data_IF_117985905611
#
_entry.id   IF_117985905611
#
_cell.length_a   1.000
_cell.length_b   1.000
_cell.length_c   1.000
_cell.angle_alpha   90.00
_cell.angle_beta   90.00
_cell.angle_gamma   90.00
#
_symmetry.space_group_name_H-M   'P 1'
#
loop_
_entity.id
_entity.type
_entity.pdbx_description
1 polymer ?
#
# COMPACT_ATOMS: atom_id res chain seq x y z
N UNK A 1 -10.78 0.27 -20.94
CA UNK A 1 -10.18 -0.62 -19.83
C UNK A 1 -9.83 0.03 -18.40
N UNK A 2 -9.89 -0.76 -17.33
CA UNK A 2 -9.72 -0.37 -16.19
C UNK A 2 -8.89 -1.71 -15.45
N UNK A 3 -7.76 -1.38 -15.02
CA UNK A 3 -7.16 -2.74 -14.36
C UNK A 3 -6.92 -2.48 -12.50
N UNK A 4 -7.72 -2.95 -11.84
CA UNK A 4 -8.04 -2.64 -10.36
C UNK A 4 -7.55 -4.05 -9.57
N UNK A 5 -7.44 -3.68 -7.96
CA UNK A 5 -7.89 -4.39 -7.01
C UNK A 5 -8.66 -4.08 -5.82
N UNK A 6 -8.46 -4.95 -4.96
CA UNK A 6 -10.16 -4.89 -3.72
C UNK A 6 -8.87 -4.15 -2.54
N UNK A 7 -7.39 -3.94 -2.50
CA UNK A 7 -6.91 -3.44 -1.60
C UNK A 7 -6.52 -2.02 -1.61
N UNK A 8 -6.65 -1.78 -2.99
CA UNK A 8 -5.35 -0.46 -3.04
C UNK A 8 -7.05 0.51 -3.08
N UNK A 9 -7.06 1.71 -2.13
CA UNK A 9 -7.92 2.59 -1.96
C UNK A 9 -8.14 3.81 -3.26
N UNK A 10 -6.95 3.60 -3.52
CA UNK A 10 -7.01 4.48 -5.03
C UNK A 10 -7.99 4.03 -6.16
N UNK A 11 -8.20 2.86 -6.65
CA UNK A 11 -8.92 1.74 -7.13
C UNK A 11 -10.11 1.86 -7.28
N UNK A 12 -10.55 1.87 -5.77
CA UNK A 12 -11.98 2.26 -5.05
C UNK A 12 -12.73 3.78 -5.65
N UNK A 13 -11.75 4.64 -5.23
CA UNK A 13 -11.69 6.01 -6.12
C UNK A 13 -12.05 5.84 -7.22
N UNK A 14 -11.41 5.44 -8.27
CA UNK A 14 -11.64 5.52 -9.35
C UNK A 14 -12.77 5.09 -10.11
N UNK A 15 -12.94 3.78 -9.79
CA UNK A 15 -13.85 3.20 -9.86
C UNK A 15 -15.30 4.09 -9.27
N UNK A 16 -15.57 4.18 -8.48
CA UNK A 16 -16.40 5.26 -7.81
C UNK A 16 -16.66 6.83 -8.89
N UNK A 17 -15.49 7.45 -9.11
CA UNK A 17 -15.37 8.71 -10.10
C UNK A 17 -16.08 7.75 -11.57
N UNK A 18 -15.69 6.95 -11.91
CA UNK A 18 -16.18 6.17 -13.06
C UNK A 18 -17.70 5.55 -13.33
N UNK A 19 -17.86 5.21 -12.14
CA UNK A 19 -19.93 4.84 -11.94
C UNK A 19 -20.21 6.44 -12.07
N UNK A 20 -19.76 7.46 -10.79
CA UNK A 20 -20.86 8.66 -11.33
C UNK A 20 -20.84 9.05 -12.68
N UNK A 21 -20.02 8.94 -13.44
CA UNK A 21 -19.73 9.57 -15.28
C UNK A 21 -20.61 8.34 -15.81
N UNK A 22 -20.72 7.24 -15.57
CA UNK A 22 -21.83 6.49 -15.70
C UNK A 22 -21.19 5.63 -17.40
N UNK A 23 -19.61 5.94 -17.97
CA UNK A 23 -19.77 5.39 -19.20
C UNK A 23 -19.89 3.77 -19.09
N UNK A 24 -20.87 3.48 -20.01
CA UNK A 24 -21.35 2.32 -20.36
C UNK A 24 -19.88 1.05 -20.96
N UNK A 25 -18.50 2.28 -22.11
CA UNK A 25 -17.14 1.53 -22.45
C UNK A 25 -16.67 1.09 -21.50
N UNK A 26 -16.40 0.99 -20.19
CA UNK A 26 -15.81 1.00 -19.39
C UNK A 26 -15.60 -0.77 -19.09
N UNK A 27 -14.67 -1.49 -19.18
CA UNK A 27 -14.91 -2.34 -18.52
C UNK A 27 -13.50 -2.49 -17.49
N UNK A 28 -13.67 -3.09 -16.20
CA UNK A 28 -12.99 -3.41 -15.30
C UNK A 28 -12.26 -4.63 -15.12
N UNK A 29 -11.27 -4.53 -15.09
CA UNK A 29 -10.17 -5.96 -15.23
C UNK A 29 -9.98 -6.11 -13.39
N UNK A 30 -10.71 -6.82 -13.06
CA UNK A 30 -10.41 -7.20 -11.47
C UNK A 30 -9.15 -7.84 -10.84
N UNK A 31 -8.27 -7.76 -10.39
CA UNK A 31 -7.01 -8.91 -9.93
C UNK A 31 -7.34 -10.01 -8.71
N UNK A 32 -8.68 -10.45 -8.50
CA UNK A 32 -9.31 -10.73 -7.75
C UNK A 32 -10.46 -12.21 -8.19
N UNK A 33 -10.60 -13.15 -6.60
CA UNK A 33 -11.77 -13.62 -7.01
C UNK A 33 -13.13 -13.21 -7.40
N UNK A 34 -13.39 -13.91 -7.97
CA UNK A 34 -14.95 -13.44 -8.82
C UNK A 34 -15.61 -12.63 -7.60
N UNK A 35 -16.07 -13.39 -5.99
CA UNK A 35 -16.79 -13.00 -4.69
C UNK A 35 -16.15 -11.46 -4.35
N UNK A 36 -14.67 -10.96 -4.73
CA UNK A 36 -14.41 -10.24 -4.24
C UNK A 36 -14.57 -9.07 -5.39
N UNK A 37 -14.85 -9.27 -6.52
CA UNK A 37 -14.52 -8.58 -7.28
C UNK A 37 -15.97 -7.93 -7.54
N UNK A 38 -16.95 -8.98 -7.51
CA UNK A 38 -18.12 -8.36 -7.43
C UNK A 38 -18.55 -7.68 -6.29
N UNK A 39 -17.97 -7.87 -5.29
CA UNK A 39 -17.79 -6.78 -3.96
C UNK A 39 -17.18 -5.72 -4.09
N UNK A 40 -16.48 -5.59 -5.18
CA UNK A 40 -15.76 -4.12 -5.14
C UNK A 40 -16.34 -3.39 -5.61
N UNK A 41 -17.18 -4.06 -6.88
CA UNK A 41 -17.93 -3.33 -7.94
C UNK A 41 -19.53 -2.86 -6.92
N UNK A 42 -19.72 -3.60 -6.43
CA UNK A 42 -20.78 -2.96 -5.09
C UNK A 42 -20.78 -1.96 -4.39
N UNK A 43 -19.67 -1.96 -4.01
CA UNK A 43 -18.85 -0.85 -3.06
C UNK A 43 -18.73 0.00 -4.03
N UNK A 44 -17.94 0.35 -5.43
CA UNK A 44 -18.04 1.24 -5.93
C UNK A 44 -19.33 2.27 -6.60
N UNK A 45 -20.71 1.32 -6.63
CA UNK A 45 -21.67 1.55 -7.66
C UNK A 45 -21.45 1.60 -9.06
N UNK A 46 -20.69 0.27 -9.01
CA UNK A 46 -19.86 0.39 -10.23
C UNK A 46 -20.66 -0.95 -11.66
N UNK A 47 -21.62 -0.26 -12.46
CA UNK A 47 -22.33 -1.03 -12.77
C UNK A 47 -22.10 -2.02 -14.26
N UNK A 48 -21.15 -1.42 -14.64
CA UNK A 48 -20.23 -1.47 -15.70
C UNK A 48 -19.47 -3.14 -15.75
N UNK A 49 -19.07 -4.08 -17.52
CA UNK A 49 -18.55 -4.80 -16.93
C UNK A 49 -17.44 -5.15 -16.20
N UNK A 50 -17.65 -6.09 -15.24
CA UNK A 50 -16.08 -6.26 -14.66
C UNK A 50 -16.15 -7.72 -14.90
N UNK A 51 -14.53 -8.36 -15.56
CA UNK A 51 -14.34 -9.11 -15.20
C UNK A 51 -13.05 -9.69 -14.77
N UNK A 52 -12.71 -10.78 -14.29
CA UNK A 52 -11.65 -11.30 -13.07
C UNK A 52 -10.24 -11.62 -13.56
N UNK A 53 -8.86 -11.26 -13.22
CA UNK A 53 -8.25 -11.75 -13.58
C UNK A 53 -7.47 -12.51 -12.58
N UNK A 54 -8.05 -13.48 -12.47
CA UNK A 54 -7.14 -14.13 -11.15
C UNK A 54 -5.27 -14.42 -11.75
N UNK A 55 -4.90 -14.73 -10.54
CA UNK A 55 -3.90 -15.79 -10.33
C UNK A 55 -3.33 -16.81 -11.90
N UNK A 56 -2.31 -16.80 -12.40
CA UNK A 56 -1.43 -15.86 -12.43
C UNK A 56 -1.14 -14.54 -13.04
N UNK A 57 -2.37 -14.12 -13.38
CA UNK A 57 -2.96 -12.64 -13.96
C UNK A 57 -2.45 -11.86 -15.43
N UNK A 58 -2.77 -12.74 -16.08
CA UNK A 58 -2.53 -13.18 -17.49
C UNK A 58 -2.35 -11.58 -18.13
N UNK A 59 -3.98 -11.69 -18.18
CA UNK A 59 -4.51 -10.32 -18.42
C UNK A 59 -3.33 -8.92 -17.50
N UNK A 60 -3.73 -8.69 -16.56
CA UNK A 60 -3.08 -7.57 -16.16
C UNK A 60 -1.11 -7.26 -16.60
N UNK A 61 -0.41 -9.15 -17.22
CA UNK A 61 0.82 -9.27 -16.88
C UNK A 61 1.01 -8.76 -18.71
N UNK A 62 -0.16 -9.08 -19.19
CA UNK A 62 0.07 -8.40 -20.91
C UNK A 62 -0.32 -7.58 -21.60
N UNK A 63 -0.85 -6.36 -20.83
CA UNK A 63 -0.82 -5.33 -20.28
C UNK A 63 0.25 -4.80 -20.05
N UNK A 64 1.18 -4.79 -19.26
CA UNK A 64 2.43 -4.55 -18.44
C UNK A 64 2.04 -3.87 -17.45
N UNK A 65 0.98 -4.11 -16.80
CA UNK A 65 0.58 -3.87 -15.02
C UNK A 65 0.96 -4.01 -13.90
N UNK A 66 1.97 -2.83 -13.69
CA UNK A 66 2.74 -2.82 -12.78
C UNK A 66 2.14 -2.42 -11.28
N UNK A 67 1.14 -1.02 -11.40
CA UNK A 67 0.57 -0.52 -10.71
C UNK A 67 -0.91 -0.20 -11.25
N UNK A 68 -1.64 -0.78 -9.85
CA UNK A 68 -3.32 -0.26 -10.33
C UNK A 68 -3.77 1.29 -9.04
N UNK A 69 -4.96 1.65 -9.53
CA UNK A 69 -5.70 1.50 -10.71
C UNK A 69 -4.78 1.97 -12.07
N UNK A 70 -4.64 1.35 -13.54
CA UNK A 70 -4.00 1.40 -14.76
C UNK A 70 -4.91 1.85 -15.77
N UNK A 71 -5.58 2.57 -16.13
CA UNK A 71 -6.75 2.67 -17.27
C UNK A 71 -6.23 2.12 -18.47
N UNK A 72 -6.44 1.88 -19.43
CA UNK A 72 -5.84 1.70 -20.96
C UNK A 72 -6.91 2.05 -21.60
N UNK A 73 -6.99 3.20 -23.01
CA UNK A 73 -8.02 3.02 -23.91
C UNK A 73 -7.37 1.94 -25.06
N UNK A 74 -8.25 1.30 -25.59
CA UNK A 74 -8.19 0.18 -26.74
C UNK A 74 -9.19 0.79 -27.31
N UNK A 75 -8.29 0.53 -29.03
CA UNK A 75 -9.47 0.88 -30.24
C UNK A 75 -10.07 -0.12 -30.70
N UNK A 76 -10.52 0.39 -31.82
CA UNK A 76 -11.70 -1.04 -32.46
C UNK A 76 -10.76 -1.93 -32.98
N UNK A 77 -9.23 -1.81 -33.48
CA UNK A 77 -8.56 -2.90 -33.79
C UNK A 77 -8.20 -3.31 -32.35
N UNK A 78 -8.44 -3.32 -31.64
CA UNK A 78 -7.54 -3.97 -30.20
C UNK A 78 -7.00 -3.47 -29.79
N UNK A 79 -6.30 -2.34 -30.29
CA UNK A 79 -5.05 -2.02 -29.98
C UNK A 79 -4.91 -0.67 -28.63
N UNK A 80 -3.77 -0.80 -27.93
CA UNK A 80 -3.42 -0.23 -26.68
C UNK A 80 -3.04 1.10 -26.93
N UNK A 81 -3.47 2.41 -26.79
CA UNK A 81 -3.10 3.57 -27.52
C UNK A 81 -2.63 4.61 -26.12
N UNK A 82 -3.37 5.20 -25.35
CA UNK A 82 -3.50 5.54 -24.16
C UNK A 82 -3.42 4.97 -22.93
N UNK A 83 -2.85 5.11 -21.71
CA UNK A 83 -2.91 4.90 -21.05
C UNK A 83 -2.75 6.09 -19.21
N UNK A 84 -3.51 5.68 -18.69
CA UNK A 84 -3.33 6.68 -16.82
C UNK A 84 -2.93 5.64 -16.25
N UNK A 85 -1.91 5.68 -15.28
CA UNK A 85 -1.51 4.71 -13.60
C UNK A 85 -1.67 6.11 -12.52
N UNK A 86 -2.04 5.01 -11.83
CA UNK A 86 -2.89 5.76 -10.46
C UNK A 86 -4.18 6.52 -11.13
N UNK A 87 -4.61 7.31 -10.15
CA UNK A 87 -5.94 8.00 -10.57
C UNK A 87 -5.26 9.30 -10.86
N UNK A 88 -5.82 10.31 -11.84
CA UNK A 88 -5.77 11.75 -12.37
C UNK A 88 -6.56 11.99 -13.26
N UNK A 89 -7.73 13.06 -13.09
CA UNK A 89 -9.06 13.06 -12.99
C UNK A 89 -8.76 13.75 -14.84
N UNK A 90 -7.61 14.73 -15.05
CA UNK A 90 -7.58 15.00 -15.96
C UNK A 90 -7.27 14.33 -17.81
N UNK A 91 -6.33 13.03 -17.02
CA UNK A 91 -6.17 12.02 -17.69
C UNK A 91 -7.20 10.78 -17.92
N UNK A 92 -8.05 10.61 -16.90
CA UNK A 92 -9.35 10.14 -17.05
C UNK A 92 -9.91 10.93 -18.13
N UNK A 93 -10.58 12.25 -18.10
CA UNK A 93 -11.11 12.93 -18.38
C UNK A 93 -10.69 12.84 -20.27
N UNK A 94 -9.52 12.98 -20.53
CA UNK A 94 -9.22 12.70 -21.81
C UNK A 94 -9.32 11.51 -22.44
N UNK A 95 -8.93 10.65 -21.67
CA UNK A 95 -9.77 8.89 -22.18
C UNK A 95 -11.01 8.66 -22.44
N UNK A 96 -11.49 9.58 -21.33
CA UNK A 96 -13.27 9.08 -22.22
C UNK A 96 -14.01 10.33 -22.54
N UNK A 97 -13.10 11.44 -23.06
CA UNK A 97 -13.68 12.88 -23.52
C UNK A 97 -15.00 13.20 -22.72
N UNK A 98 -15.07 13.05 -21.21
CA UNK A 98 -16.10 13.63 -20.24
C UNK A 98 -15.02 14.25 -19.46
N UNK A 99 -16.19 15.35 -18.81
CA UNK A 99 -15.34 16.39 -17.43
C UNK A 99 -15.66 15.05 -16.34
N UNK A 100 -14.34 14.65 -15.82
CA UNK A 100 -14.54 14.33 -14.15
C UNK A 100 -13.98 15.64 -13.09
N UNK A 101 -15.07 15.82 -12.43
CA UNK A 101 -14.60 16.96 -11.60
C UNK A 101 -14.57 16.27 -10.18
N UNK A 102 -14.45 17.27 -9.20
CA UNK A 102 -14.12 17.02 -7.83
C UNK A 102 -12.99 16.59 -7.21
N UNK A 103 -12.41 16.45 -6.15
CA UNK A 103 -11.34 16.21 -4.77
C UNK A 103 -11.11 14.69 -5.06
N UNK A 104 -10.24 14.39 -4.67
CA UNK A 104 -8.32 14.67 -5.03
C UNK A 104 -8.81 14.57 -6.61
N UNK A 105 -7.80 15.60 -7.34
CA UNK A 105 -7.28 15.48 -8.54
C UNK A 105 -6.84 13.99 -9.21
N UNK A 106 -5.23 14.11 -8.59
CA UNK A 106 -4.37 13.13 -8.25
C UNK A 106 -4.32 12.23 -7.15
N UNK A 107 -4.02 10.76 -7.23
CA UNK A 107 -3.45 10.09 -6.53
C UNK A 107 -2.59 8.80 -7.05
N UNK A 108 -1.73 8.44 -6.16
CA UNK A 108 -0.74 7.41 -6.59
C UNK A 108 -1.42 6.02 -6.34
N UNK A 109 -1.30 4.43 -6.83
CA UNK A 109 -1.57 4.01 -6.98
C UNK A 109 -0.85 2.80 -6.17
N UNK A 110 -1.57 1.59 -5.93
CA UNK A 110 -0.53 0.72 -5.40
C UNK A 110 -0.39 -0.40 -6.64
N UNK A 111 0.85 -1.37 -5.95
CA UNK A 111 1.64 -2.39 -6.82
C UNK A 111 0.54 -3.29 -7.36
N UNK A 112 0.43 -3.96 -8.30
CA UNK A 112 -0.25 -4.94 -9.22
C UNK A 112 0.04 -5.87 -8.34
N UNK A 113 -0.83 -6.97 -8.19
CA UNK A 113 -0.71 -8.41 -7.77
C UNK A 113 0.43 -9.25 -8.58
N UNK A 114 -0.02 -9.17 -9.81
CA UNK A 114 1.08 -9.68 -10.56
C UNK A 114 2.39 -8.91 -10.91
N UNK A 115 2.64 -7.65 -10.60
CA UNK A 115 3.82 -7.49 -10.72
C UNK A 115 4.84 -7.81 -9.27
N UNK A 116 3.76 -7.69 -8.09
CA UNK A 116 4.71 -8.20 -6.86
C UNK A 116 5.14 -9.37 -6.87
N UNK A 117 4.55 -10.24 -7.38
CA UNK A 117 5.03 -12.01 -7.73
C UNK A 117 6.23 -11.92 -8.70
N UNK A 118 6.37 -11.59 -9.65
CA UNK A 118 7.74 -11.19 -10.51
C UNK A 118 8.70 -10.70 -9.71
N UNK A 119 8.55 -9.42 -8.95
CA UNK A 119 9.96 -8.41 -8.60
C UNK A 119 10.21 -8.64 -6.91
N UNK A 120 9.73 -9.83 -6.13
CA UNK A 120 9.89 -9.74 -5.13
C UNK A 120 10.63 -10.79 -4.79
N UNK A 121 11.20 -11.69 -5.47
CA UNK A 121 11.00 -13.11 -5.47
C UNK A 121 10.06 -13.67 -4.64
N UNK A 122 9.69 -15.30 -5.40
CA UNK A 122 8.47 -15.88 -4.70
C UNK A 122 8.32 -15.36 -3.00
N UNK A 123 7.09 -15.98 -2.86
CA UNK A 123 6.72 -16.19 -1.38
C UNK A 123 7.74 -16.90 -0.95
N UNK A 124 8.34 -18.00 -0.94
CA UNK A 124 9.65 -18.66 -0.77
C UNK A 124 10.61 -18.06 -0.40
N UNK A 125 10.72 -17.02 -1.31
CA UNK A 125 12.55 -16.35 -0.99
C UNK A 125 12.16 -15.29 0.74
N UNK A 126 10.77 -14.48 0.57
CA UNK A 126 10.41 -13.63 2.10
C UNK A 126 9.93 -15.13 2.97
N UNK A 127 9.82 -16.44 2.78
CA UNK A 127 9.40 -17.26 3.69
C UNK A 127 11.10 -17.43 4.29
N UNK A 128 11.94 -17.99 3.41
CA UNK A 128 13.54 -17.65 3.21
C UNK A 128 13.81 -16.92 4.19
N UNK A 129 13.71 -15.28 4.12
CA UNK A 129 14.42 -14.26 5.03
C UNK A 129 13.83 -14.30 6.46
N UNK A 130 12.61 -14.76 6.64
CA UNK A 130 11.65 -14.67 7.62
C UNK A 130 12.49 -15.61 8.46
N UNK A 131 12.47 -16.81 8.32
CA UNK A 131 13.25 -18.37 8.96
C UNK A 131 14.39 -18.01 9.22
N UNK A 132 15.35 -17.07 8.16
CA UNK A 132 16.67 -16.26 8.92
C UNK A 132 16.38 -15.67 9.85
N UNK A 133 15.28 -14.50 10.03
CA UNK A 133 15.71 -13.94 10.70
C UNK A 133 16.05 -12.58 10.39
N UNK A 134 16.13 -12.57 8.84
CA UNK A 134 16.23 -11.04 8.21
C UNK A 134 15.07 -10.44 8.09
N UNK A 135 13.79 -10.51 8.21
CA UNK A 135 12.72 -9.83 8.10
C UNK A 135 11.39 -10.34 9.40
N UNK A 136 10.87 -8.82 9.78
CA UNK A 136 9.94 -9.15 11.05
C UNK A 136 8.54 -9.81 10.47
N UNK A 137 8.40 -10.36 9.24
CA UNK A 137 7.58 -11.18 8.56
C UNK A 137 6.90 -10.02 7.91
N UNK A 138 7.21 -8.60 7.97
CA UNK A 138 6.77 -7.69 6.86
C UNK A 138 7.34 -7.94 5.47
N UNK A 139 6.58 -7.67 4.49
CA UNK A 139 7.73 -7.78 2.98
C UNK A 139 8.84 -6.81 2.94
N UNK A 140 10.15 -7.23 2.68
CA UNK A 140 11.38 -6.34 2.68
C UNK A 140 11.72 -6.41 1.33
N UNK A 141 12.25 -5.30 0.66
CA UNK A 141 12.87 -5.34 -0.36
C UNK A 141 14.38 -5.33 -0.79
N UNK A 142 14.83 -6.25 -1.09
CA UNK A 142 16.37 -6.27 -1.18
C UNK A 142 17.28 -5.51 -2.28
N UNK A 143 17.88 -4.73 -1.56
CA UNK A 143 18.13 -3.65 -2.41
C UNK A 143 19.10 -4.33 -3.65
N UNK A 144 19.00 -4.02 -4.91
CA UNK A 144 19.68 -4.56 -5.80
C UNK A 144 21.16 -4.45 -5.58
N UNK A 145 22.25 -5.06 -5.96
CA UNK A 145 23.78 -4.80 -6.26
C UNK A 145 23.83 -3.51 -6.57
N UNK A 146 23.73 -2.96 -8.15
CA UNK A 146 23.82 -1.77 -8.77
C UNK A 146 23.63 -0.55 -7.52
N UNK A 147 22.38 -0.89 -6.81
CA UNK A 147 21.66 0.29 -5.85
C UNK A 147 23.02 -0.14 -4.37
N UNK A 148 23.58 -1.31 -4.35
CA UNK A 148 24.28 -1.16 -3.19
C UNK A 148 25.60 -0.78 -3.65
N UNK A 149 26.29 -0.69 -4.78
CA UNK A 149 27.51 -0.42 -5.68
C UNK A 149 27.51 1.31 -5.58
N UNK A 150 26.26 2.11 -5.78
CA UNK A 150 26.26 2.99 -6.20
C UNK A 150 26.36 4.34 -5.05
N UNK A 151 25.22 3.51 -3.71
CA UNK A 151 25.14 3.94 -2.62
C UNK A 151 27.36 3.58 -1.71
N UNK A 152 27.16 2.39 -1.76
CA UNK A 152 28.33 2.41 -0.97
C UNK A 152 29.95 3.44 -1.84
N UNK A 153 29.61 3.41 -3.25
CA UNK A 153 30.73 4.73 -3.63
C UNK A 153 32.07 4.29 -3.86
N UNK A 154 32.75 2.82 -3.69
CA UNK A 154 33.97 2.31 -3.48
C UNK A 154 34.69 2.76 -2.30
N UNK A 155 33.72 3.02 -1.24
CA UNK A 155 34.42 2.84 0.14
C UNK A 155 34.48 1.31 0.26
N UNK A 156 34.82 1.62 1.53
CA UNK A 156 35.04 -0.19 2.60
C UNK A 156 33.33 -0.29 2.86
N UNK A 157 32.79 -1.40 2.53
CA UNK A 157 31.71 -1.32 3.03
C UNK A 157 31.59 -2.35 4.22
N UNK A 158 32.34 -2.94 4.36
CA UNK A 158 32.66 -4.03 5.86
C UNK A 158 33.02 -2.81 7.12
N UNK A 159 33.32 -1.51 6.96
CA UNK A 159 33.44 -0.82 8.15
C UNK A 159 32.16 -0.66 8.87
N UNK A 160 32.34 -0.68 9.83
CA UNK A 160 31.32 -0.52 11.23
C UNK A 160 31.45 1.32 11.55
N UNK A 161 30.10 1.55 11.41
CA UNK A 161 29.36 2.96 11.43
C UNK A 161 29.05 3.21 13.16
N UNK A 162 29.06 2.16 13.95
CA UNK A 162 28.67 1.93 15.27
C UNK A 162 27.53 1.12 15.72
N UNK A 163 27.56 1.25 16.68
CA UNK A 163 26.21 0.08 17.23
C UNK A 163 25.08 0.93 16.81
N UNK A 164 24.13 0.30 16.81
CA UNK A 164 22.74 1.16 16.33
C UNK A 164 21.51 -0.26 17.03
N UNK A 165 20.80 0.81 18.19
CA UNK A 165 20.23 0.31 19.19
C UNK A 165 18.48 0.53 18.60
N UNK A 166 17.76 -0.83 19.01
CA UNK A 166 17.77 -1.25 20.64
C UNK A 166 18.53 -1.87 20.67
N UNK A 167 18.85 -3.16 19.98
CA UNK A 167 19.42 -4.52 19.62
C UNK A 167 20.83 -4.02 19.56
N UNK A 168 21.64 -3.22 19.39
CA UNK A 168 23.17 -2.89 19.55
C UNK A 168 23.26 -3.59 18.63
N UNK A 169 23.35 -4.36 17.19
CA UNK A 169 24.10 -4.86 16.35
C UNK A 169 24.96 -3.49 15.32
N UNK A 170 25.99 -4.20 15.16
CA UNK A 170 27.19 -3.15 14.49
C UNK A 170 26.40 -2.60 13.18
N UNK A 171 26.28 -1.81 12.25
CA UNK A 171 25.65 -1.15 11.24
C UNK A 171 27.00 -1.50 10.45
N UNK A 172 27.06 -1.85 9.25
CA UNK A 172 27.51 -1.25 8.02
C UNK A 172 27.10 -0.63 6.76
N UNK A 173 28.35 -0.03 6.04
CA UNK A 173 27.54 0.52 5.06
C UNK A 173 27.36 -0.18 4.18
N UNK A 174 27.77 -1.80 3.86
CA UNK A 174 27.23 -3.11 3.02
C UNK A 174 25.84 -3.14 3.59
N UNK A 175 24.70 -2.77 3.36
CA UNK A 175 23.26 -3.53 3.99
C UNK A 175 22.94 -4.55 4.30
N UNK A 176 23.84 -6.11 3.81
CA UNK A 176 23.54 -6.97 4.10
C UNK A 176 24.17 -7.88 5.57
N UNK A 177 24.78 -6.70 6.25
CA UNK A 177 25.42 -7.16 7.30
C UNK A 177 24.36 -6.61 8.68
N UNK A 178 23.46 -6.59 9.15
CA UNK A 178 23.08 -5.92 10.58
C UNK A 178 23.05 -7.62 11.42
N UNK A 179 24.09 -7.81 12.41
CA UNK A 179 24.07 -9.19 12.77
C UNK A 179 23.21 -9.18 14.26
N UNK A 180 22.41 -9.95 14.38
CA UNK A 180 22.02 -10.04 15.40
C UNK A 180 22.64 -10.42 16.69
N UNK A 181 23.07 -9.78 17.73
CA UNK A 181 23.58 -10.02 19.04
C UNK A 181 23.43 -11.80 19.25
N UNK A 182 24.41 -12.65 19.23
CA UNK A 182 24.23 -13.76 20.00
C UNK A 182 24.97 -14.14 21.00
N UNK A 183 24.61 -13.31 21.91
CA UNK A 183 25.26 -13.07 23.30
C UNK A 183 24.62 -12.73 24.85
N UNK A 184 23.41 -13.23 25.53
CA UNK A 184 23.28 -13.04 26.56
C UNK A 184 21.60 -13.80 26.75
N UNK A 185 22.09 -14.99 27.59
CA UNK A 185 20.81 -15.42 28.25
C UNK A 185 20.26 -14.53 28.94
N UNK A 186 18.97 -14.71 29.05
CA UNK A 186 18.34 -13.34 30.45
C UNK A 186 16.90 -13.56 29.92
N UNK A 187 16.59 -14.74 30.73
CA UNK A 187 15.09 -14.98 30.25
C UNK A 187 13.94 -13.54 31.11
N UNK A 188 13.75 -12.77 30.34
CA UNK A 188 13.01 -11.38 30.75
C UNK A 188 11.88 -11.23 29.91
N UNK A 189 10.57 -11.92 29.78
CA UNK A 189 8.99 -11.73 29.42
C UNK A 189 8.88 -9.91 29.19
N UNK A 190 9.59 -8.94 28.44
CA UNK A 190 8.46 -7.93 28.29
C UNK A 190 7.58 -7.76 27.38
N UNK A 191 6.69 -7.49 28.38
CA UNK A 191 4.87 -7.52 28.09
C UNK A 191 4.89 -5.99 27.28
N UNK A 192 4.40 -6.17 26.51
CA UNK A 192 4.16 -4.92 25.23
C UNK A 192 3.44 -4.02 26.06
N UNK A 193 4.03 -2.75 25.63
CA UNK A 193 3.55 -1.56 26.68
C UNK A 193 2.96 -0.87 25.52
N UNK A 194 2.01 -1.30 24.66
CA UNK A 194 1.14 -0.26 23.98
C UNK A 194 -0.42 -0.74 24.19
N UNK A 195 -0.92 -0.46 25.56
CA UNK A 195 -1.93 -0.25 25.34
C UNK A 195 -2.22 0.89 26.56
N UNK A 196 -2.86 2.17 26.16
CA UNK A 196 -3.69 2.93 26.27
C UNK A 196 -2.67 4.58 25.95
N UNK A 197 -3.86 4.77 24.96
CA UNK A 197 -4.18 6.08 24.35
C UNK A 197 -5.13 5.90 23.74
N UNK A 198 -6.67 6.11 24.47
CA UNK A 198 -8.01 6.64 24.25
C UNK A 198 -8.05 7.58 25.27
N UNK A 199 -8.75 8.43 24.86
CA UNK A 199 -9.80 9.41 25.51
C UNK A 199 -8.94 10.32 26.15
N UNK A 200 -8.68 11.40 25.64
CA UNK A 200 -8.80 13.16 25.79
C UNK A 200 -9.94 13.86 25.30
N UNK A 201 -11.00 14.15 25.32
CA UNK A 201 -11.54 15.23 24.61
C UNK A 201 -13.07 15.43 25.89
N UNK A 202 -12.65 16.34 26.19
CA UNK A 202 -13.66 16.89 26.92
C UNK A 202 -14.53 17.00 28.22
N UNK A 203 -14.15 17.67 29.57
CA UNK A 203 -15.38 18.07 30.08
C UNK A 203 -15.41 19.51 30.66
N UNK A 204 -15.82 20.56 29.83
CA UNK A 204 -15.88 21.58 30.50
C UNK A 204 -17.45 21.87 31.03
N UNK A 205 -17.27 21.72 32.10
CA UNK A 205 -18.78 22.03 32.83
C UNK A 205 -18.91 22.78 34.37
N UNK A 206 -19.22 23.85 34.34
CA UNK A 206 -18.98 24.82 35.12
C UNK A 206 -19.54 24.81 36.87
N UNK A 207 -19.06 24.66 37.57
CA UNK A 207 -19.46 25.10 39.03
C UNK A 207 -20.14 26.03 38.82
N UNK A 208 -21.54 26.27 39.47
CA UNK A 208 -22.10 27.24 40.38
C UNK A 208 -21.34 27.78 41.53
N UNK A 209 -21.53 28.82 41.76
CA UNK A 209 -21.30 28.93 43.08
C UNK A 209 -22.38 28.81 44.73
N UNK A 210 -21.92 28.61 45.52
CA UNK A 210 -22.82 28.56 46.77
C UNK A 210 -21.85 28.92 48.01
N UNK A 211 -21.55 29.81 48.61
CA UNK A 211 -21.12 30.32 49.45
C UNK A 211 -22.56 30.16 50.15
N UNK A 212 -22.83 29.62 51.87
CA UNK A 212 -21.84 29.62 53.05
C UNK A 212 -22.64 30.64 53.98
N UNK A 213 -23.60 29.93 54.41
CA UNK A 213 -24.39 30.34 55.93
C UNK A 213 -24.15 29.24 57.47
N UNK A 214 -24.24 29.80 58.37
CA UNK A 214 -23.86 28.99 60.00
C UNK A 214 -24.57 28.05 61.07
N UNK A 215 -23.98 27.72 61.42
CA UNK A 215 -24.56 27.26 62.36
C UNK A 215 -24.20 28.25 64.13
N UNK A 216 -25.07 28.57 64.10
CA UNK A 216 -25.74 28.22 66.12
C UNK A 216 -27.04 29.11 66.07
N UNK A 217 -28.08 29.08 66.88
CA UNK A 217 -27.40 28.61 68.62
C UNK A 217 -27.61 30.21 69.09
#
# INVERSE_FOLDING_TARGET
MIFVHADCPTSMLALRRLAAVGSADVVCIAQERPEVAARLARRAGFEQTVLVDPAPYAVSRSFGVETVPTAVRIDVDGRARDRVVGWDAEGYSSLLGVVIDGEPRSKPGCVARGFFEESFGGLDELEDMFERGWSDGLPVVPPTPERVEAMVGGRDGARSLGLVPPAQGEATLEPSRVFPDRGGRGGGRARSALQRARGRCDDAAGRPDRGGERSSA
#
